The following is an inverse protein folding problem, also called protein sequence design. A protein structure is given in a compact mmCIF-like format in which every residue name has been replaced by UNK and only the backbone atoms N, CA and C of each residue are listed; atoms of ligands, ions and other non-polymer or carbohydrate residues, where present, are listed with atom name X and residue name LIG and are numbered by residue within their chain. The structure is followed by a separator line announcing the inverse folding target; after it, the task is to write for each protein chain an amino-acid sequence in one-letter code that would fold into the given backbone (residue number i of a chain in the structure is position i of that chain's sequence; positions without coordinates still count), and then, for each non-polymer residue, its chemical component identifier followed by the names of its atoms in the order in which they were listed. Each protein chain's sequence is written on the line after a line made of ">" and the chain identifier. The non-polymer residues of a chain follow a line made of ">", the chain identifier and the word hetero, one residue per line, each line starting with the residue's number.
data_IF_025317788375
#
_entry.id   IF_025317788375
#
_cell.length_a   1.000
_cell.length_b   1.000
_cell.length_c   1.000
_cell.angle_alpha   90.00
_cell.angle_beta   90.00
_cell.angle_gamma   90.00
#
_symmetry.space_group_name_H-M   'P 1'
#
loop_
_entity.id
_entity.type
_entity.pdbx_description
1 polymer ?
#
# COMPACT_ATOMS: atom_id res chain seq x y z
N UNK A 1 34.44 67.75 -11.32
CA UNK A 1 35.96 66.61 -11.20
C UNK A 1 35.04 65.60 -9.75
N UNK A 2 34.06 65.13 -10.25
CA UNK A 2 33.67 64.17 -8.90
C UNK A 2 33.77 62.97 -9.02
N UNK A 3 34.55 62.34 -7.77
CA UNK A 3 35.44 61.46 -7.85
C UNK A 3 34.82 59.85 -7.59
N UNK A 4 33.77 59.46 -8.41
CA UNK A 4 32.44 58.41 -8.74
C UNK A 4 33.07 57.03 -7.90
N UNK A 5 34.52 57.24 -7.88
CA UNK A 5 35.01 55.48 -7.29
C UNK A 5 35.19 54.89 -5.90
N UNK A 6 33.83 55.64 -4.72
CA UNK A 6 34.12 55.70 -3.65
C UNK A 6 32.61 54.75 -3.31
N UNK A 7 31.74 54.88 -4.24
CA UNK A 7 30.35 54.13 -3.93
C UNK A 7 30.52 52.66 -4.98
N UNK A 8 31.68 52.67 -5.90
CA UNK A 8 31.40 51.44 -6.43
C UNK A 8 32.31 50.23 -5.37
N UNK A 9 32.90 50.62 -4.69
CA UNK A 9 33.97 49.99 -3.58
C UNK A 9 33.05 49.41 -2.08
N UNK A 10 32.44 50.43 -1.50
CA UNK A 10 31.56 50.08 -0.66
C UNK A 10 30.15 48.84 -1.49
N UNK A 11 29.77 49.02 -2.45
CA UNK A 11 29.01 48.30 -2.97
C UNK A 11 29.61 47.03 -3.06
N UNK A 12 30.43 46.70 -3.73
CA UNK A 12 31.69 45.61 -3.47
C UNK A 12 32.14 44.74 -2.89
N UNK A 13 32.03 45.46 -1.78
CA UNK A 13 32.34 45.32 -0.22
C UNK A 13 31.17 44.39 0.51
N UNK A 14 29.75 45.52 0.28
CA UNK A 14 28.73 44.78 0.88
C UNK A 14 28.22 42.84 0.26
N UNK A 15 28.55 43.04 -1.05
CA UNK A 15 27.94 41.97 -2.03
C UNK A 15 29.20 40.76 -1.11
N UNK A 16 30.35 40.93 -1.07
CA UNK A 16 31.14 39.69 -0.39
C UNK A 16 31.28 39.59 1.23
N UNK A 17 30.01 40.23 2.21
CA UNK A 17 29.59 40.23 3.22
C UNK A 17 28.32 39.52 3.54
N UNK A 18 27.27 39.24 2.73
CA UNK A 18 26.38 38.68 2.27
C UNK A 18 26.75 37.03 2.24
N UNK A 19 27.90 36.97 1.39
CA UNK A 19 27.65 35.40 1.11
C UNK A 19 28.58 34.79 2.33
N UNK A 20 28.11 34.76 3.59
CA UNK A 20 28.54 34.35 4.69
C UNK A 20 27.58 32.93 5.11
N UNK A 21 28.00 31.78 5.15
CA UNK A 21 27.45 30.59 5.20
C UNK A 21 25.93 30.00 4.95
N UNK A 22 25.65 29.18 3.84
CA UNK A 22 25.59 28.79 3.58
C UNK A 22 25.02 27.34 4.61
N UNK A 23 24.45 27.14 5.32
CA UNK A 23 24.67 26.21 6.05
C UNK A 23 24.96 24.57 5.35
N UNK A 24 26.17 23.53 5.38
CA UNK A 24 25.47 22.31 4.58
C UNK A 24 24.47 22.24 5.12
N UNK A 25 23.04 21.56 3.71
CA UNK A 25 22.03 20.81 4.09
C UNK A 25 22.82 19.34 4.92
N UNK A 26 22.07 19.21 6.03
CA UNK A 26 22.32 18.07 6.48
C UNK A 26 21.23 16.65 5.61
N UNK A 27 22.18 16.34 4.52
CA UNK A 27 21.84 15.49 4.18
C UNK A 27 21.15 13.65 5.42
N UNK A 28 20.07 14.05 5.40
CA UNK A 28 19.56 13.05 6.57
C UNK A 28 19.79 12.03 5.98
N UNK A 29 20.01 11.01 6.28
CA UNK A 29 20.32 9.28 5.79
C UNK A 29 19.29 9.38 5.18
N UNK A 30 18.53 9.26 3.57
CA UNK A 30 17.97 8.42 3.25
C UNK A 30 15.99 8.99 3.07
N UNK A 31 15.74 8.50 2.25
CA UNK A 31 14.50 8.77 1.71
C UNK A 31 13.42 8.50 2.98
N UNK A 32 12.55 9.47 3.36
CA UNK A 32 11.77 8.83 4.61
C UNK A 32 10.90 7.34 3.77
N UNK A 33 10.84 6.34 4.82
CA UNK A 33 10.13 5.37 4.08
C UNK A 33 8.57 5.62 5.15
N UNK A 34 7.80 4.98 4.17
CA UNK A 34 5.89 4.47 4.51
C UNK A 34 6.37 2.98 6.05
N UNK A 35 5.98 3.29 6.94
CA UNK A 35 5.48 2.61 8.08
C UNK A 35 4.81 1.94 8.62
N UNK A 36 4.05 1.10 7.23
CA UNK A 36 2.49 0.56 7.30
C UNK A 36 2.55 -0.09 8.58
N UNK A 37 1.22 -0.67 8.96
CA UNK A 37 0.84 -1.52 9.82
C UNK A 37 0.89 -2.87 9.95
N UNK A 38 1.84 -3.32 10.87
CA UNK A 38 1.77 -5.21 10.26
C UNK A 38 0.32 -5.71 10.58
N UNK A 39 0.52 -6.99 9.70
CA UNK A 39 -0.52 -7.69 9.35
C UNK A 39 -0.62 -8.67 10.34
N UNK A 40 -1.91 -9.72 10.77
CA UNK A 40 -2.55 -10.78 11.65
C UNK A 40 -1.40 -11.53 11.65
N UNK A 41 -0.55 -12.34 9.74
CA UNK A 41 -0.30 -13.45 9.49
C UNK A 41 1.01 -13.62 10.22
N UNK A 42 1.47 -15.05 9.94
CA UNK A 42 2.65 -15.61 10.85
C UNK A 42 4.05 -15.60 9.56
N UNK A 43 3.77 -15.21 8.31
CA UNK A 43 4.77 -14.77 7.08
C UNK A 43 4.48 -13.98 6.36
N UNK A 44 5.16 -13.26 6.29
CA UNK A 44 5.28 -12.12 5.09
C UNK A 44 4.45 -12.99 3.18
N UNK A 45 4.06 -12.86 2.66
CA UNK A 45 4.26 -13.09 1.24
C UNK A 45 5.57 -12.79 0.05
N UNK A 46 6.19 -11.76 0.70
CA UNK A 46 7.73 -11.61 0.49
C UNK A 46 8.53 -10.90 1.29
N UNK A 47 9.39 -10.82 1.36
CA UNK A 47 10.35 -10.07 1.47
C UNK A 47 9.94 -8.09 0.96
N UNK A 48 10.37 -8.16 2.46
CA UNK A 48 9.80 -6.04 2.33
C UNK A 48 10.35 -5.75 1.05
N UNK A 49 11.35 -5.94 0.80
CA UNK A 49 11.73 -4.79 -0.58
C UNK A 49 11.47 -5.64 -1.40
N UNK A 50 11.57 -6.61 -1.92
CA UNK A 50 10.29 -7.09 -3.10
C UNK A 50 9.29 -6.55 -3.18
N UNK A 51 8.44 -6.33 -2.03
CA UNK A 51 7.06 -6.04 -2.06
C UNK A 51 7.02 -4.52 -2.23
N UNK A 52 7.67 -3.44 -1.94
CA UNK A 52 8.23 -2.14 -2.24
C UNK A 52 8.23 -2.29 -3.57
N UNK A 53 9.09 -2.76 -4.08
CA UNK A 53 9.15 -2.60 -5.74
C UNK A 53 8.49 -3.08 -6.78
N UNK A 54 7.58 -4.45 -6.42
CA UNK A 54 6.76 -5.02 -7.36
C UNK A 54 5.49 -5.85 -6.96
N UNK A 55 4.88 -4.94 -5.63
CA UNK A 55 3.35 -5.06 -5.27
C UNK A 55 2.59 -4.93 -5.86
N UNK A 56 2.69 -3.71 -6.90
CA UNK A 56 1.53 -3.45 -7.82
C UNK A 56 1.48 -4.15 -9.05
N UNK A 57 2.88 -4.79 -9.42
CA UNK A 57 3.18 -5.75 -10.74
C UNK A 57 2.00 -7.09 -10.17
N UNK A 58 2.51 -7.66 -9.11
CA UNK A 58 1.48 -8.96 -8.51
C UNK A 58 0.40 -8.91 -8.66
N UNK A 59 -0.51 -7.13 -8.14
CA UNK A 59 -1.68 -7.49 -7.55
C UNK A 59 -2.21 -7.24 -9.15
N UNK A 60 -1.79 -6.73 -9.82
CA UNK A 60 -2.65 -6.27 -11.60
C UNK A 60 -2.57 -7.42 -12.37
N UNK A 61 -1.14 -8.32 -12.09
CA UNK A 61 -1.46 -9.66 -12.73
C UNK A 61 -2.61 -10.42 -11.90
N UNK A 62 -2.57 -10.37 -10.63
CA UNK A 62 -3.55 -11.77 -10.30
C UNK A 62 -4.80 -10.73 -10.13
N UNK A 63 -5.08 -9.79 -10.24
CA UNK A 63 -6.44 -8.84 -11.25
C UNK A 63 -6.97 -9.20 -12.01
N UNK A 64 -6.08 -9.69 -13.38
CA UNK A 64 -6.14 -9.84 -14.53
C UNK A 64 -6.92 -11.32 -14.58
N UNK A 65 -5.72 -11.70 -13.94
CA UNK A 65 -6.32 -13.59 -13.37
C UNK A 65 -7.39 -13.78 -12.93
N UNK A 66 -7.95 -13.08 -12.15
CA UNK A 66 -9.10 -13.08 -11.42
C UNK A 66 -10.81 -12.18 -11.99
N UNK A 67 -10.55 -11.36 -13.04
CA UNK A 67 -11.37 -10.78 -13.51
C UNK A 67 -11.99 -11.29 -14.99
N UNK A 68 -10.36 -11.48 -15.54
CA UNK A 68 -10.80 -12.15 -17.01
C UNK A 68 -10.81 -13.29 -17.03
N UNK A 69 -9.68 -13.85 -16.53
CA UNK A 69 -9.71 -15.34 -16.63
C UNK A 69 -10.58 -16.28 -14.70
N UNK A 70 -10.90 -15.54 -14.37
CA UNK A 70 -11.83 -16.18 -13.30
C UNK A 70 -10.39 -16.79 -12.09
N UNK A 71 -9.62 -17.03 -12.08
CA UNK A 71 -8.82 -17.57 -11.58
C UNK A 71 -8.79 -17.05 -9.77
N UNK A 72 -9.21 -17.47 -8.71
CA UNK A 72 -9.62 -17.28 -7.41
C UNK A 72 -8.32 -18.29 -6.38
N UNK A 73 -7.86 -17.20 -5.64
CA UNK A 73 -7.70 -18.28 -3.98
C UNK A 73 -5.76 -17.55 -4.86
N UNK A 74 -5.17 -17.48 -5.52
CA UNK A 74 -3.65 -17.31 -5.58
C UNK A 74 -2.91 -16.61 -4.87
N UNK A 75 -2.13 -16.90 -4.91
CA UNK A 75 -0.57 -16.11 -3.83
C UNK A 75 -0.97 -14.69 -3.46
N UNK A 76 -1.22 -13.63 -4.87
CA UNK A 76 -1.13 -12.08 -4.49
C UNK A 76 -2.79 -12.13 -4.56
N UNK A 77 -3.55 -12.77 -4.45
CA UNK A 77 -5.19 -12.51 -4.42
C UNK A 77 -5.16 -11.04 -3.31
N UNK A 78 -5.86 -10.03 -4.05
CA UNK A 78 -6.74 -9.14 -3.19
C UNK A 78 -7.03 -9.15 -1.59
N UNK A 79 -8.34 -10.60 -1.90
CA UNK A 79 -8.59 -10.91 -0.41
C UNK A 79 -7.83 -11.50 0.54
N UNK A 80 -6.77 -12.31 -0.04
CA UNK A 80 -5.54 -12.80 0.85
C UNK A 80 -4.74 -11.30 1.46
N UNK A 81 -4.33 -10.46 0.97
CA UNK A 81 -4.05 -9.42 1.55
C UNK A 81 -4.62 -8.50 2.48
N UNK A 82 -6.22 -8.52 2.30
CA UNK A 82 -7.04 -8.35 2.77
C UNK A 82 -7.28 -8.49 4.26
N UNK A 83 -7.48 -9.89 4.30
CA UNK A 83 -7.80 -10.67 5.17
C UNK A 83 -6.53 -10.95 6.64
N UNK A 84 -5.69 -10.24 6.09
CA UNK A 84 -3.82 -10.51 7.14
C UNK A 84 -3.98 -8.30 7.20
N UNK A 85 -4.46 -7.69 6.29
CA UNK A 85 -3.35 -6.69 6.74
C UNK A 85 -4.95 -5.32 7.02
N UNK A 86 -6.19 -5.83 6.89
CA UNK A 86 -7.17 -5.00 7.65
C UNK A 86 -7.29 -4.85 8.91
N UNK A 87 -6.50 -4.14 9.38
CA UNK A 87 -6.80 -3.91 11.41
C UNK A 87 -8.01 -3.13 11.55
N UNK A 88 -7.89 -3.20 13.12
CA UNK A 88 -8.86 -1.90 13.38
C UNK A 88 -8.44 -0.49 13.61
N UNK A 89 -8.77 0.40 13.61
CA UNK A 89 -7.92 1.74 13.57
C UNK A 89 -9.45 2.52 14.01
N UNK A 90 -8.92 3.22 15.50
CA UNK A 90 -9.75 4.07 16.29
C UNK A 90 -10.02 5.15 15.38
N UNK A 91 -9.14 5.92 14.19
CA UNK A 91 -9.57 6.95 13.39
C UNK A 91 -10.68 6.24 11.92
N UNK A 92 -10.79 4.95 12.09
CA UNK A 92 -11.95 4.88 11.10
C UNK A 92 -13.34 3.85 11.54
N UNK A 93 -14.46 4.72 11.79
CA UNK A 93 -15.60 3.66 12.15
C UNK A 93 -15.33 3.52 13.65
N UNK A 94 -14.77 4.49 14.81
CA UNK A 94 -14.15 4.27 15.88
C UNK A 94 -13.75 3.07 16.21
N UNK A 95 -12.90 2.02 15.49
CA UNK A 95 -12.48 1.28 15.63
C UNK A 95 -13.26 -0.10 15.30
N UNK A 96 -14.25 -0.08 15.52
CA UNK A 96 -15.72 -0.90 15.39
C UNK A 96 -15.27 -2.10 13.99
N UNK A 97 -14.47 -1.67 12.99
CA UNK A 97 -14.14 -2.00 11.98
C UNK A 97 -12.77 -2.47 11.47
N UNK A 98 -12.92 -3.24 10.60
CA UNK A 98 -10.88 -3.52 10.03
C UNK A 98 -11.21 -2.73 8.85
N UNK A 99 -9.77 -1.84 8.45
CA UNK A 99 -10.07 -1.15 7.47
C UNK A 99 -8.23 -1.52 7.34
N UNK A 100 -8.24 -1.01 5.91
CA UNK A 100 -6.64 -1.45 4.92
C UNK A 100 -6.11 0.12 5.02
N UNK A 101 -6.74 1.43 5.68
CA UNK A 101 -6.09 2.45 5.73
C UNK A 101 -5.08 2.65 6.43
N UNK A 102 -4.78 1.77 7.81
CA UNK A 102 -3.47 1.82 8.29
C UNK A 102 -1.92 1.34 7.48
N UNK A 103 -2.47 0.05 6.51
CA UNK A 103 -1.81 -0.04 5.62
C UNK A 103 -1.60 0.12 4.12
N UNK A 104 -2.62 0.08 3.48
CA UNK A 104 -2.13 0.28 1.79
C UNK A 104 -2.62 1.55 1.78
N UNK A 105 -2.90 2.54 3.16
CA UNK A 105 -3.20 4.06 2.75
C UNK A 105 -1.18 4.53 3.15
N UNK A 106 -1.17 4.13 3.89
CA UNK A 106 0.35 4.60 4.20
C UNK A 106 1.18 4.60 3.22
N UNK A 107 0.87 3.41 2.58
CA UNK A 107 2.27 3.44 1.10
C UNK A 107 1.83 4.40 0.17
N UNK A 108 0.39 4.07 -0.11
CA UNK A 108 -0.36 5.53 -0.79
C UNK A 108 -0.32 6.41 -0.65
N UNK A 109 -0.26 6.86 0.14
CA UNK A 109 -0.44 8.36 0.29
C UNK A 109 1.84 8.98 0.31
N UNK A 110 2.24 7.88 0.76
CA UNK A 110 3.52 8.30 0.40
C UNK A 110 4.25 8.04 -0.83
N UNK A 111 3.92 7.37 -1.32
CA UNK A 111 4.17 7.68 -2.66
C UNK A 111 3.15 8.73 -4.13
N UNK A 112 2.56 9.38 -2.85
CA UNK A 112 1.20 10.51 -3.97
C UNK A 112 0.30 9.59 -5.19
N UNK A 113 -0.06 8.14 -4.63
CA UNK A 113 -1.11 7.79 -5.65
C UNK A 113 -2.57 7.44 -5.05
N UNK A 114 -3.28 7.12 -5.48
CA UNK A 114 -4.80 6.89 -5.23
C UNK A 114 -4.91 5.52 -5.26
N UNK A 115 -6.02 4.94 -4.51
CA UNK A 115 -5.99 3.40 -4.37
C UNK A 115 -7.80 3.34 -4.73
N UNK A 116 -7.63 3.35 -6.53
CA UNK A 116 -8.78 2.75 -7.05
C UNK A 116 -9.75 2.36 -6.98
N UNK A 117 -9.47 1.06 -6.20
CA UNK A 117 -10.73 0.09 -5.88
C UNK A 117 -11.58 1.23 -4.85
N UNK A 118 -11.09 2.17 -3.46
CA UNK A 118 -11.70 3.00 -2.72
C UNK A 118 -12.31 4.20 -3.64
N UNK A 119 -12.21 4.21 -4.32
CA UNK A 119 -12.92 5.90 -4.66
C UNK A 119 -14.27 5.39 -5.26
N UNK A 120 -14.33 4.10 -5.35
CA UNK A 120 -15.92 3.34 -5.32
C UNK A 120 -16.34 2.78 -4.09
N UNK A 121 -15.78 1.89 -3.27
CA UNK A 121 -15.87 0.52 -2.41
C UNK A 121 -15.08 1.62 -1.30
N UNK A 122 -15.78 1.60 -0.26
CA UNK A 122 -15.33 1.41 1.32
C UNK A 122 -13.85 0.39 1.41
N UNK A 123 -12.56 1.10 2.19
CA UNK A 123 -11.55 0.98 2.22
C UNK A 123 -11.70 -0.34 3.80
N UNK A 124 -12.98 -0.31 4.40
CA UNK A 124 -13.17 -0.95 5.40
C UNK A 124 -13.64 -2.52 5.09
N UNK A 125 -12.73 -3.47 5.67
CA UNK A 125 -13.19 -5.00 5.05
C UNK A 125 -14.12 -5.47 6.06
N UNK A 126 -15.16 -6.12 4.68
CA UNK A 126 -16.46 -6.74 5.37
C UNK A 126 -16.10 -7.70 6.61
N UNK A 127 -17.47 -7.70 7.00
CA UNK A 127 -16.87 -8.86 8.23
C UNK A 127 -17.29 -10.24 7.71
N UNK A 128 -16.79 -10.31 7.08
CA UNK A 128 -17.58 -12.41 6.91
C UNK A 128 -17.50 -12.56 7.76
N UNK A 129 -18.32 -13.53 7.75
CA UNK A 129 -19.35 -14.45 9.14
C UNK A 129 -17.75 -15.24 9.25
N UNK A 130 -17.47 -15.31 10.57
CA UNK A 130 -16.86 -16.39 10.88
C UNK A 130 -16.92 -18.02 10.86
N UNK A 131 -16.80 -18.06 9.35
CA UNK A 131 -16.88 -19.75 8.93
C UNK A 131 -15.98 -20.14 9.49
N UNK A 132 -16.56 -21.05 10.46
CA UNK A 132 -15.06 -22.13 11.09
C UNK A 132 -14.13 -22.79 10.44
N UNK A 133 -13.24 -23.31 10.41
CA UNK A 133 -12.78 -24.33 9.44
C UNK A 133 -13.57 -25.66 9.36
N UNK A 134 -14.32 -25.93 9.42
CA UNK A 134 -15.24 -27.06 9.62
C UNK A 134 -16.67 -26.13 8.52
N UNK A 135 -16.83 -25.45 8.32
CA UNK A 135 -18.08 -24.74 7.81
C UNK A 135 -17.65 -24.33 6.43
N UNK A 136 -15.59 -24.15 6.21
CA UNK A 136 -15.03 -23.82 5.40
C UNK A 136 -14.51 -25.15 4.66
N UNK A 137 -14.32 -25.85 5.05
CA UNK A 137 -14.11 -27.65 4.43
C UNK A 137 -15.46 -28.33 4.19
N UNK A 138 -16.66 -27.83 4.98
CA UNK A 138 -17.82 -28.48 4.16
C UNK A 138 -18.23 -27.87 2.89
N UNK A 139 -17.96 -26.23 2.73
CA UNK A 139 -18.53 -26.06 1.50
C UNK A 139 -17.23 -26.49 0.32
N UNK A 140 -16.33 -26.31 0.69
CA UNK A 140 -14.84 -27.10 -0.32
C UNK A 140 -15.86 -28.91 -0.68
N UNK A 141 -15.86 -29.60 0.04
CA UNK A 141 -16.08 -30.81 -0.30
C UNK A 141 -17.62 -30.89 -1.13
N UNK A 142 -18.65 -29.91 -0.86
CA UNK A 142 -19.83 -29.41 -1.44
C UNK A 142 -19.39 -29.10 -3.05
N UNK A 143 -18.69 -28.11 -3.09
CA UNK A 143 -18.26 -27.63 -4.59
C UNK A 143 -17.59 -28.78 -5.15
N UNK A 144 -16.52 -29.49 -4.76
CA UNK A 144 -16.01 -30.59 -5.60
C UNK A 144 -17.06 -31.22 -5.85
N UNK A 145 -18.14 -31.94 -4.85
CA UNK A 145 -18.89 -33.01 -4.89
C UNK A 145 -19.91 -32.83 -6.18
N UNK A 146 -20.33 -31.13 -6.24
CA UNK A 146 -21.15 -31.03 -7.53
C UNK A 146 -20.85 -30.41 -8.51
N UNK A 147 -18.48 -30.68 -8.40
CA UNK A 147 -18.42 -30.49 -9.70
C UNK A 147 -17.64 -31.99 -10.10
N UNK A 148 -17.78 -33.40 -8.99
CA UNK A 148 -17.70 -34.27 -9.82
C UNK A 148 -19.40 -34.69 -10.36
N UNK A 149 -20.58 -34.34 -9.87
CA UNK A 149 -21.56 -34.95 -10.46
C UNK A 149 -21.44 -34.45 -11.57
N UNK A 150 -21.26 -33.00 -11.95
CA UNK A 150 -21.40 -32.59 -13.26
C UNK A 150 -20.41 -33.34 -14.47
N UNK A 151 -19.07 -33.89 -13.81
CA UNK A 151 -18.08 -34.70 -14.87
C UNK A 151 -18.90 -36.09 -15.55
N UNK A 152 -19.48 -36.52 -14.28
CA UNK A 152 -20.30 -37.61 -14.36
C UNK A 152 -21.13 -37.96 -15.37
N UNK A 153 -22.11 -36.53 -15.40
CA UNK A 153 -23.09 -36.27 -16.17
C UNK A 153 -22.78 -35.87 -17.33
N UNK A 154 -22.05 -35.95 -18.21
CA UNK A 154 -20.92 -35.61 -19.34
C UNK A 154 -21.81 -33.86 -19.63
N UNK A 155 -21.71 -33.43 -19.03
CA UNK A 155 -22.14 -31.70 -19.40
C UNK A 155 -20.68 -30.72 -19.06
#
# INVERSE_FOLDING_TARGET
>A
MWRSTGFLSILALAMVLLAGAVPPAAAGDGVPLPHPAKGKGLQCVEPVDAMRRYHMKYLMHQRDDTVHGGIRGAKYSLQGCIDCHAVADPKVMNGEKRTLKPFCGACHEYAGVTLDCFQCHSPVAEDKPNLSQADAQAVREAHQQALKSRIQQGN
#
